data_IF_637756824019
#
_entry.id   IF_637756824019
#
_cell.length_a   1.000
_cell.length_b   1.000
_cell.length_c   1.000
_cell.angle_alpha   90.00
_cell.angle_beta   90.00
_cell.angle_gamma   90.00
#
_symmetry.space_group_name_H-M   'P 1'
#
loop_
_entity.id
_entity.type
_entity.pdbx_description
1 polymer ?
#
# COMPACT_ATOMS: atom_id res chain seq x y z
N UNK A 1 -27.04 -56.84 45.89
CA UNK A 1 -25.57 -55.80 47.22
C UNK A 1 -25.53 -54.56 46.98
N UNK A 2 -26.20 -53.89 47.68
CA UNK A 2 -25.37 -52.76 48.55
C UNK A 2 -24.65 -51.86 47.79
N UNK A 3 -24.04 -50.62 47.62
CA UNK A 3 -24.32 -49.41 48.47
C UNK A 3 -24.43 -48.54 47.91
N UNK A 4 -24.60 -47.67 48.18
CA UNK A 4 -24.74 -46.24 48.32
C UNK A 4 -23.50 -45.70 48.70
N UNK A 5 -22.80 -44.90 47.99
CA UNK A 5 -22.04 -43.43 48.87
C UNK A 5 -22.30 -41.95 48.35
N UNK A 6 -22.77 -40.87 48.60
CA UNK A 6 -23.11 -39.46 48.54
C UNK A 6 -21.82 -39.27 48.87
N UNK A 7 -21.20 -38.12 48.06
CA UNK A 7 -20.04 -37.18 48.55
C UNK A 7 -21.21 -35.55 48.82
N UNK A 8 -20.59 -35.28 49.73
CA UNK A 8 -21.47 -33.59 50.00
C UNK A 8 -21.02 -32.80 48.74
N UNK A 9 -21.77 -31.56 48.78
CA UNK A 9 -21.68 -30.01 48.50
C UNK A 9 -20.84 -29.41 49.22
N UNK A 10 -19.76 -28.84 49.42
CA UNK A 10 -19.65 -27.76 50.34
C UNK A 10 -19.21 -26.75 49.40
N UNK A 11 -20.20 -25.61 49.53
CA UNK A 11 -20.52 -24.10 49.17
C UNK A 11 -19.25 -23.72 50.21
N UNK A 12 -18.18 -22.98 49.34
CA UNK A 12 -17.03 -21.82 50.30
C UNK A 12 -17.60 -20.64 49.42
N UNK A 13 -18.80 -19.81 49.51
CA UNK A 13 -18.18 -18.29 49.85
C UNK A 13 -17.21 -18.01 50.13
N UNK A 14 -16.40 -17.35 49.13
CA UNK A 14 -15.05 -16.29 49.08
C UNK A 14 -15.52 -15.36 48.07
N UNK A 15 -15.26 -14.27 48.53
CA UNK A 15 -15.73 -13.04 47.67
C UNK A 15 -14.45 -13.05 46.68
N UNK A 16 -14.83 -13.27 45.30
CA UNK A 16 -13.93 -13.03 43.99
C UNK A 16 -13.68 -11.73 43.92
N UNK A 17 -12.64 -11.24 44.41
CA UNK A 17 -12.37 -10.02 44.12
C UNK A 17 -11.55 -9.88 42.52
N UNK A 18 -12.55 -9.49 41.76
CA UNK A 18 -11.98 -9.39 40.18
C UNK A 18 -10.97 -8.07 40.61
N UNK A 19 -9.47 -8.61 40.72
CA UNK A 19 -8.18 -8.27 40.07
C UNK A 19 -8.43 -7.72 38.75
N UNK A 20 -9.40 -6.95 38.22
CA UNK A 20 -9.16 -5.83 36.82
C UNK A 20 -7.71 -4.96 37.04
N UNK A 21 -6.32 -6.18 36.48
CA UNK A 21 -5.58 -5.80 36.34
C UNK A 21 -5.45 -4.15 34.86
N UNK A 22 -5.25 -2.97 35.28
CA UNK A 22 -5.46 -2.34 33.91
C UNK A 22 -4.25 -2.35 32.87
N UNK A 23 -4.91 -2.99 31.85
CA UNK A 23 -3.62 -3.46 30.64
C UNK A 23 -3.17 -1.86 30.86
N UNK A 24 -1.71 -1.65 30.99
CA UNK A 24 -0.94 -0.70 30.51
C UNK A 24 -1.12 -0.16 28.94
N UNK A 25 -1.31 1.24 29.39
CA UNK A 25 -1.48 1.55 27.45
C UNK A 25 0.37 1.90 27.63
N UNK A 26 0.69 0.60 26.43
CA UNK A 26 2.02 1.11 26.36
C UNK A 26 2.20 2.64 25.94
N UNK A 27 3.00 3.69 26.66
CA UNK A 27 3.15 4.89 26.22
C UNK A 27 3.35 5.10 24.92
N UNK A 28 3.19 5.69 24.29
CA UNK A 28 3.63 6.06 22.87
C UNK A 28 4.75 6.36 22.66
N UNK A 29 6.05 6.52 21.57
CA UNK A 29 7.07 7.05 21.91
C UNK A 29 7.25 8.41 21.47
N UNK A 30 8.04 8.96 22.15
CA UNK A 30 8.40 10.41 22.19
C UNK A 30 9.10 10.65 20.34
N UNK A 31 8.60 11.65 19.98
CA UNK A 31 9.26 12.28 18.59
C UNK A 31 11.22 12.23 18.53
N UNK A 32 11.52 12.66 19.76
CA UNK A 32 12.91 11.98 20.05
C UNK A 32 13.41 11.13 19.98
N UNK A 33 12.86 10.22 20.88
CA UNK A 33 13.09 8.66 20.62
C UNK A 33 13.28 8.13 19.64
N UNK A 34 11.47 8.04 18.55
CA UNK A 34 11.58 7.71 17.61
C UNK A 34 12.55 8.05 16.49
N UNK A 35 13.27 9.57 16.33
CA UNK A 35 14.13 10.00 15.42
C UNK A 35 15.61 9.11 15.50
N UNK A 36 15.82 9.30 17.32
CA UNK A 36 17.28 8.77 17.62
C UNK A 36 17.30 7.49 17.50
N UNK A 37 16.56 6.31 17.62
CA UNK A 37 16.09 5.36 17.12
C UNK A 37 16.47 5.00 15.52
N UNK A 38 15.81 5.47 14.65
CA UNK A 38 16.23 5.30 13.55
C UNK A 38 17.15 6.56 13.05
N UNK A 39 18.31 6.38 13.80
CA UNK A 39 19.91 7.26 13.36
C UNK A 39 19.82 8.67 12.68
N UNK A 40 18.53 9.35 13.19
CA UNK A 40 19.05 10.72 12.33
C UNK A 40 19.55 11.54 13.53
N UNK A 41 20.76 12.41 12.68
CA UNK A 41 22.13 13.47 13.47
C UNK A 41 20.41 14.68 14.28
N UNK A 42 21.43 15.35 14.73
CA UNK A 42 20.26 16.23 15.72
C UNK A 42 19.49 17.24 14.58
N UNK A 43 20.99 17.52 14.30
CA UNK A 43 20.62 18.82 12.89
C UNK A 43 19.66 17.92 11.85
N UNK A 44 19.45 16.62 11.18
CA UNK A 44 18.34 15.90 10.06
C UNK A 44 16.92 16.13 10.98
N UNK A 45 17.00 15.69 12.41
CA UNK A 45 15.94 16.07 13.26
C UNK A 45 15.12 17.22 13.25
N UNK A 46 15.97 18.47 13.35
CA UNK A 46 15.67 19.46 13.29
C UNK A 46 14.62 19.98 11.73
N UNK A 47 15.43 19.33 10.66
CA UNK A 47 14.84 19.64 9.29
C UNK A 47 13.86 19.04 9.29
N UNK A 48 13.54 17.90 9.32
CA UNK A 48 12.18 17.11 10.06
C UNK A 48 10.94 17.98 10.62
N UNK A 49 11.56 18.06 11.70
CA UNK A 49 10.50 18.85 12.32
C UNK A 49 10.33 20.45 11.69
N UNK A 50 11.22 20.83 11.25
CA UNK A 50 10.63 21.86 10.17
C UNK A 50 9.76 21.72 8.65
N UNK A 51 9.68 20.08 8.46
CA UNK A 51 8.55 19.76 7.58
C UNK A 51 9.72 19.56 6.09
N UNK A 52 10.99 19.37 6.34
CA UNK A 52 11.85 19.10 5.30
C UNK A 52 11.38 17.99 5.27
N UNK A 53 12.45 17.23 3.97
CA UNK A 53 12.41 15.51 3.45
C UNK A 53 13.89 15.50 3.69
N UNK A 54 14.40 14.51 4.79
CA UNK A 54 15.58 14.30 4.87
C UNK A 54 15.52 12.59 4.34
N UNK A 55 17.25 12.41 3.51
CA UNK A 55 17.11 11.03 3.75
C UNK A 55 18.55 10.82 4.34
N UNK A 56 18.60 9.33 5.19
CA UNK A 56 19.91 8.94 6.02
C UNK A 56 20.21 7.55 5.30
N UNK A 57 21.80 7.45 5.20
CA UNK A 57 22.06 6.09 4.82
C UNK A 57 21.73 5.27 5.65
N UNK A 58 21.17 4.00 5.26
CA UNK A 58 21.18 2.86 6.56
C UNK A 58 22.07 2.14 6.06
N UNK A 59 22.44 1.24 6.21
CA UNK A 59 23.26 -0.23 5.97
C UNK A 59 22.83 -1.28 5.04
N UNK A 60 23.68 -1.09 4.15
CA UNK A 60 22.95 -2.00 3.38
C UNK A 60 23.46 -3.55 3.57
N UNK A 61 22.56 -4.11 3.46
CA UNK A 61 23.20 -5.89 3.86
C UNK A 61 23.85 -6.74 3.22
N UNK A 62 24.03 -6.55 1.99
CA UNK A 62 24.84 -6.90 0.55
C UNK A 62 24.77 -5.61 -0.14
N UNK A 63 26.36 -5.90 -1.10
CA UNK A 63 26.61 -4.93 -2.43
C UNK A 63 24.94 -5.35 -3.31
N UNK A 64 24.32 -5.70 -3.25
CA UNK A 64 23.06 -6.09 -3.99
C UNK A 64 22.10 -5.04 -3.36
N UNK A 65 22.05 -4.17 -2.32
CA UNK A 65 20.91 -4.00 -1.49
C UNK A 65 21.33 -2.59 -1.76
N UNK A 66 19.81 -1.71 -2.46
CA UNK A 66 19.56 -0.18 -2.19
C UNK A 66 18.88 0.03 -0.71
N UNK A 67 19.49 0.56 0.35
CA UNK A 67 18.80 0.62 1.49
C UNK A 67 19.39 1.80 1.80
N UNK A 68 18.30 2.81 2.18
CA UNK A 68 18.11 3.97 2.45
C UNK A 68 16.58 4.28 3.43
N UNK A 69 16.97 5.41 4.16
CA UNK A 69 15.98 5.77 5.21
C UNK A 69 15.26 7.01 4.53
N UNK A 70 14.10 7.37 5.11
CA UNK A 70 13.18 9.06 4.57
C UNK A 70 12.45 9.21 5.54
N UNK A 71 12.86 10.72 6.31
CA UNK A 71 12.00 11.16 7.33
C UNK A 71 11.49 12.24 7.47
N UNK A 72 10.29 12.74 7.28
CA UNK A 72 9.20 13.82 7.09
C UNK A 72 8.26 13.53 7.90
N UNK A 73 7.96 15.12 8.66
CA UNK A 73 6.43 15.06 9.48
C UNK A 73 5.53 14.93 8.87
N UNK A 74 4.55 14.29 9.26
CA UNK A 74 3.15 14.17 9.11
C UNK A 74 2.57 14.81 10.07
N UNK A 75 1.44 15.77 9.41
CA UNK A 75 0.74 16.57 10.14
C UNK A 75 -0.51 16.53 10.95
N UNK A 76 -0.65 14.87 10.99
CA UNK A 76 -1.77 14.31 11.37
C UNK A 76 -1.30 13.21 12.93
N UNK A 77 -2.26 12.80 14.30
CA UNK A 77 -1.72 12.27 14.98
C UNK A 77 -1.91 10.66 14.67
N UNK A 78 -0.58 9.84 15.04
CA UNK A 78 -0.69 8.65 14.51
C UNK A 78 -1.72 7.59 14.47
N UNK A 79 -2.86 7.99 15.38
CA UNK A 79 -4.45 7.16 15.35
C UNK A 79 -4.99 7.70 14.18
N UNK A 80 -5.24 8.88 13.57
CA UNK A 80 -5.59 8.91 12.34
C UNK A 80 -5.09 8.68 11.23
N UNK A 81 -3.34 8.68 11.29
CA UNK A 81 -2.69 8.05 10.14
C UNK A 81 -3.27 6.60 9.89
N UNK A 82 -3.35 6.03 10.65
CA UNK A 82 -3.14 4.44 10.73
C UNK A 82 -4.93 4.21 10.66
N UNK A 83 -5.71 5.00 10.44
CA UNK A 83 -6.99 5.02 10.43
C UNK A 83 -6.83 4.91 8.86
N UNK A 84 -6.40 6.28 8.58
CA UNK A 84 -6.44 6.35 6.55
C UNK A 84 -5.42 5.43 5.89
N UNK A 85 -4.62 4.90 6.43
CA UNK A 85 -4.07 3.47 5.84
C UNK A 85 -4.70 2.62 5.86
N UNK A 86 -5.48 2.42 7.24
CA UNK A 86 -6.39 0.89 6.72
C UNK A 86 -7.20 0.66 5.89
N UNK A 87 -7.93 2.36 5.71
CA UNK A 87 -8.97 2.54 4.95
C UNK A 87 -9.08 2.68 3.46
N UNK A 88 -7.49 2.86 3.11
CA UNK A 88 -7.13 3.09 1.74
C UNK A 88 -7.03 4.49 1.48
N UNK A 89 -7.15 5.35 2.03
CA UNK A 89 -8.19 7.19 2.60
C UNK A 89 -6.69 8.00 1.77
N UNK A 90 -5.05 7.56 1.89
CA UNK A 90 -4.01 7.85 1.53
C UNK A 90 -3.86 8.80 0.10
N UNK A 91 -4.80 7.33 -1.16
CA UNK A 91 -4.31 7.35 -2.26
C UNK A 91 -6.15 8.66 -2.73
N UNK A 92 -7.17 8.69 -2.04
CA UNK A 92 -7.23 9.75 -2.24
C UNK A 92 -7.71 10.79 -1.53
N UNK A 93 -6.48 10.90 -0.74
CA UNK A 93 -6.31 12.86 -0.23
C UNK A 93 -5.28 13.55 -1.07
N UNK A 94 -5.25 13.20 -2.65
CA UNK A 94 -4.30 13.75 -3.29
C UNK A 94 -5.79 14.42 -4.43
N UNK A 95 -5.20 15.62 -4.70
CA UNK A 95 -6.02 16.30 -5.38
C UNK A 95 -5.94 15.77 -6.86
N UNK A 96 -4.78 15.82 -7.22
CA UNK A 96 -4.20 14.91 -8.53
C UNK A 96 -4.40 13.45 -8.87
N UNK A 97 -5.15 12.39 -8.15
CA UNK A 97 -5.42 11.56 -8.02
C UNK A 97 -6.73 11.45 -8.91
N UNK A 98 -6.66 11.36 -10.13
CA UNK A 98 -8.22 11.76 -10.52
C UNK A 98 -9.26 10.42 -10.10
N UNK A 99 -8.45 9.51 -10.47
CA UNK A 99 -10.00 7.76 -10.35
C UNK A 99 -8.83 7.04 -9.58
N UNK A 100 -9.07 6.17 -8.85
CA UNK A 100 -8.40 4.99 -8.04
C UNK A 100 -8.94 3.57 -8.59
N UNK A 101 -8.21 2.34 -8.34
CA UNK A 101 -8.96 0.93 -8.50
C UNK A 101 -8.14 0.01 -8.12
N UNK A 102 -8.89 -1.34 -7.75
CA UNK A 102 -7.91 -2.14 -6.89
C UNK A 102 -8.18 -3.23 -7.97
N UNK A 103 -7.08 -4.19 -8.56
CA UNK A 103 -6.88 -5.33 -9.36
C UNK A 103 -7.39 -6.70 -8.49
N UNK A 104 -8.45 -7.49 -8.92
CA UNK A 104 -8.19 -8.47 -8.22
C UNK A 104 -7.28 -9.52 -7.47
N UNK A 105 -7.20 -9.89 -7.11
CA UNK A 105 -6.03 -11.20 -6.83
C UNK A 105 -5.53 -11.47 -7.93
N UNK A 106 -6.87 -12.44 -8.71
CA UNK A 106 -6.48 -13.28 -9.73
C UNK A 106 -6.22 -12.59 -10.94
N UNK A 107 -6.24 -10.95 -11.07
CA UNK A 107 -6.49 -10.05 -12.09
C UNK A 107 -7.45 -10.64 -13.32
N UNK A 108 -8.27 -9.70 -13.68
CA UNK A 108 -9.52 -9.85 -14.59
C UNK A 108 -9.43 -8.66 -15.47
N UNK A 109 -10.23 -8.51 -16.57
CA UNK A 109 -10.36 -7.87 -17.61
C UNK A 109 -11.14 -6.64 -17.38
N UNK A 110 -12.22 -7.31 -16.02
CA UNK A 110 -13.17 -6.18 -15.50
C UNK A 110 -12.48 -5.54 -14.51
N UNK A 111 -11.46 -6.07 -14.00
CA UNK A 111 -10.16 -4.81 -12.91
C UNK A 111 -10.23 -3.75 -13.49
N UNK A 112 -10.13 -3.11 -14.65
CA UNK A 112 -9.87 -2.32 -15.72
C UNK A 112 -10.94 -1.51 -16.28
N UNK A 113 -12.62 -1.83 -15.94
CA UNK A 113 -13.64 -1.45 -16.81
C UNK A 113 -14.17 0.35 -16.18
N UNK A 114 -13.02 0.53 -15.04
CA UNK A 114 -13.43 2.44 -15.13
C UNK A 114 -12.29 2.91 -15.51
N UNK A 115 -11.27 2.37 -16.42
CA UNK A 115 -10.31 2.90 -17.00
C UNK A 115 -10.62 3.28 -18.48
N UNK A 116 -11.19 4.52 -18.64
CA UNK A 116 -11.57 5.08 -20.11
C UNK A 116 -10.16 5.95 -20.84
N UNK A 117 -10.08 5.26 -22.12
CA UNK A 117 -9.55 6.56 -22.86
C UNK A 117 -9.73 7.50 -23.74
N UNK A 118 -9.09 8.70 -23.61
CA UNK A 118 -9.47 9.85 -24.79
C UNK A 118 -9.20 9.13 -26.01
N UNK A 119 -9.92 9.99 -26.72
CA UNK A 119 -9.89 10.02 -28.53
C UNK A 119 -8.18 10.11 -28.76
N UNK A 120 -7.52 11.04 -28.74
CA UNK A 120 -6.33 11.39 -28.14
C UNK A 120 -5.46 10.27 -27.26
N UNK A 121 -6.06 10.15 -26.08
CA UNK A 121 -4.93 8.79 -26.40
C UNK A 121 -4.77 7.41 -26.67
N UNK A 122 -6.14 7.04 -27.54
CA UNK A 122 -6.06 6.08 -28.48
C UNK A 122 -4.90 6.25 -29.03
N UNK A 123 -5.36 7.84 -30.02
CA UNK A 123 -4.21 7.70 -31.12
C UNK A 123 -2.66 7.96 -30.40
N UNK A 124 -2.12 8.27 -29.71
CA UNK A 124 -0.94 8.49 -29.25
C UNK A 124 -0.26 6.87 -28.79
N UNK A 125 -1.66 5.84 -28.38
CA UNK A 125 -1.01 4.35 -28.35
C UNK A 125 -0.90 3.56 -29.71
N UNK A 126 -1.77 4.10 -30.33
CA UNK A 126 -1.55 3.18 -31.82
C UNK A 126 -0.57 4.37 -32.62
N UNK A 127 0.19 5.59 -32.41
CA UNK A 127 1.07 5.86 -33.22
C UNK A 127 2.23 5.58 -32.03
N UNK A 128 2.66 5.22 -30.95
CA UNK A 128 3.72 4.76 -30.31
C UNK A 128 5.09 4.43 -30.92
N UNK A 129 5.98 4.57 -30.67
CA UNK A 129 7.44 4.12 -31.10
C UNK A 129 8.10 4.05 -29.86
N UNK A 130 9.24 2.93 -29.85
CA UNK A 130 10.00 2.71 -28.87
C UNK A 130 11.33 4.42 -28.71
N UNK A 131 11.46 4.31 -27.26
CA UNK A 131 12.10 5.51 -26.74
C UNK A 131 11.27 6.69 -26.45
N UNK A 132 10.34 6.47 -27.04
CA UNK A 132 9.20 7.97 -26.97
C UNK A 132 8.47 7.82 -25.43
N UNK A 133 7.30 8.28 -24.93
CA UNK A 133 6.76 8.59 -23.49
C UNK A 133 6.67 7.62 -23.16
N UNK A 134 5.38 6.84 -23.84
CA UNK A 134 5.03 5.51 -23.38
C UNK A 134 6.19 4.29 -23.24
N UNK A 135 6.23 4.20 -21.87
CA UNK A 135 6.95 2.80 -21.47
C UNK A 135 6.41 1.33 -22.11
N UNK A 136 6.33 1.05 -23.60
CA UNK A 136 5.58 -0.10 -23.94
C UNK A 136 7.23 -0.77 -24.48
N UNK A 137 7.17 -2.32 -24.50
CA UNK A 137 7.72 -3.05 -25.02
C UNK A 137 7.98 -3.21 -26.94
N UNK A 138 8.31 -3.76 -27.61
CA UNK A 138 8.67 -3.90 -28.88
C UNK A 138 7.41 -4.48 -29.34
N UNK A 139 6.80 -5.54 -28.33
CA UNK A 139 5.22 -7.00 -29.07
C UNK A 139 4.18 -5.90 -28.59
N UNK A 140 4.60 -4.70 -27.52
CA UNK A 140 3.08 -3.89 -27.45
C UNK A 140 2.54 -2.81 -28.18
N UNK A 141 3.75 -2.16 -28.79
CA UNK A 141 4.10 -1.42 -29.82
C UNK A 141 3.41 -1.96 -31.25
N UNK A 142 3.66 -3.31 -31.26
CA UNK A 142 2.91 -3.79 -32.53
C UNK A 142 1.87 -4.25 -32.20
N UNK A 143 1.04 -4.73 -31.21
CA UNK A 143 -0.09 -4.47 -30.76
C UNK A 143 -0.62 -3.57 -31.12
N UNK A 144 -0.79 -2.45 -30.38
CA UNK A 144 -1.52 -1.20 -31.20
C UNK A 144 -1.08 -0.48 -32.51
N UNK A 145 -0.37 -0.96 -33.12
CA UNK A 145 0.29 -0.51 -34.43
C UNK A 145 -1.04 -1.37 -35.48
N UNK A 146 -1.25 -2.22 -35.24
CA UNK A 146 -2.40 -3.15 -35.89
C UNK A 146 -3.92 -1.93 -35.73
N UNK A 147 -3.51 -1.47 -34.80
CA UNK A 147 -5.27 -1.15 -34.30
C UNK A 147 -5.13 0.91 -35.45
N UNK A 148 -4.53 0.95 -35.98
CA UNK A 148 -4.27 2.23 -36.28
C UNK A 148 -5.52 2.20 -37.05
N UNK A 149 -6.40 3.18 -36.97
CA UNK A 149 -7.69 3.77 -37.85
C UNK A 149 -8.85 2.79 -37.22
N UNK A 150 -8.40 1.82 -36.27
CA UNK A 150 -9.49 1.74 -35.35
C UNK A 150 -10.61 2.50 -34.64
N UNK A 151 -11.61 1.84 -33.49
CA UNK A 151 -12.37 2.53 -33.04
C UNK A 151 -11.68 3.04 -31.60
N UNK A 152 -11.76 3.46 -30.49
CA UNK A 152 -11.20 4.27 -29.24
C UNK A 152 -11.85 2.65 -28.36
N UNK A 153 -12.77 1.91 -28.54
CA UNK A 153 -13.12 1.05 -28.01
C UNK A 153 -12.27 -0.22 -28.08
N UNK A 154 -11.81 -0.47 -29.69
CA UNK A 154 -10.81 -1.84 -29.91
C UNK A 154 -9.46 -1.19 -29.32
N UNK A 155 -8.78 0.06 -29.10
CA UNK A 155 -7.90 0.12 -28.43
C UNK A 155 -7.60 0.37 -26.90
N UNK A 156 -9.08 0.52 -26.63
CA UNK A 156 -9.67 0.23 -24.50
C UNK A 156 -8.98 -1.08 -24.41
N UNK A 157 -9.79 -1.71 -25.60
CA UNK A 157 -9.35 -3.94 -25.34
C UNK A 157 -8.36 -3.80 -25.10
N UNK A 158 -7.58 -2.97 -26.21
CA UNK A 158 -6.21 -4.01 -26.27
C UNK A 158 -5.54 -3.65 -25.14
N UNK A 159 -5.30 -2.26 -24.31
CA UNK A 159 -5.28 -1.45 -23.40
C UNK A 159 -5.22 -2.47 -21.73
N UNK A 160 -6.65 -3.05 -22.13
CA UNK A 160 -7.05 -3.75 -20.87
C UNK A 160 -5.77 -5.19 -21.27
N UNK A 161 -5.77 -5.87 -22.40
CA UNK A 161 -5.55 -6.85 -22.25
C UNK A 161 -3.55 -6.56 -21.84
N UNK A 162 -3.42 -5.69 -22.10
CA UNK A 162 -1.58 -5.34 -21.74
C UNK A 162 -1.89 -5.13 -20.95
N UNK A 163 -2.40 -4.38 -19.84
CA UNK A 163 -2.19 -4.19 -18.52
C UNK A 163 -2.57 -5.27 -17.55
N UNK A 164 -4.02 -6.29 -17.92
CA UNK A 164 -3.48 -7.87 -17.30
C UNK A 164 -2.42 -8.47 -17.82
N UNK A 165 -2.24 -8.93 -18.66
CA UNK A 165 -0.61 -9.57 -18.81
C UNK A 165 0.28 -8.87 -18.06
N UNK A 166 0.40 -7.41 -18.19
CA UNK A 166 1.94 -7.06 -17.46
C UNK A 166 1.37 -7.33 -15.88
N UNK A 167 0.16 -7.20 -15.25
CA UNK A 167 -0.12 -7.63 -13.82
C UNK A 167 0.23 -8.97 -13.17
N UNK A 168 0.06 -9.91 -14.67
CA UNK A 168 -0.22 -11.72 -14.62
C UNK A 168 1.38 -11.60 -14.14
N UNK A 169 2.27 -11.14 -15.36
CA UNK A 169 3.68 -11.16 -15.25
C UNK A 169 4.67 -11.12 -14.27
N UNK A 170 4.09 -9.70 -13.40
CA UNK A 170 4.76 -9.15 -12.38
C UNK A 170 4.05 -10.01 -10.84
N UNK A 171 2.78 -11.13 -10.90
CA UNK A 171 2.78 -11.65 -9.79
C UNK A 171 3.43 -12.70 -9.79
N UNK A 172 3.85 -13.47 -11.33
CA UNK A 172 4.62 -14.77 -11.05
C UNK A 172 6.35 -14.74 -11.11
N UNK A 173 6.88 -13.35 -11.11
CA UNK A 173 8.15 -13.11 -10.77
C UNK A 173 8.50 -13.06 -9.19
#
# INVERSE_FOLDING_TARGET
MRQLLMLAVTLVAGPAGLLSTPLAAHAQPTTDQVLTEVGLSPDDTQRVLQGEFVSADVGAVSDRDLAFAIAFLVKTSPDNLARKIVAGELVSADDEVKEFGVISPAGTLGDFAKLDISNQAAQDLTGAKAGESLNLSASEISAFAILRGGTTYSVQQQLYRMLLARYQSYRAS
#
